data_IF_252321560708
#
_entry.id   IF_252321560708
#
_cell.length_a   1.000
_cell.length_b   1.000
_cell.length_c   1.000
_cell.angle_alpha   90.00
_cell.angle_beta   90.00
_cell.angle_gamma   90.00
#
_symmetry.space_group_name_H-M   'P 1'
#
loop_
_entity.id
_entity.type
_entity.pdbx_description
1 polymer ?
#
# COMPACT_ATOMS: atom_id res chain seq x y z
N UNK A 1 -2.67 -14.23 48.47
CA UNK A 1 -1.54 -14.49 47.49
C UNK A 1 -1.92 -13.65 46.47
N UNK A 2 -1.76 -12.56 45.96
CA UNK A 2 -2.77 -11.99 44.77
C UNK A 2 -1.61 -11.51 43.97
N UNK A 3 -1.43 -12.50 42.45
CA UNK A 3 -0.43 -12.21 41.68
C UNK A 3 -0.72 -11.22 40.85
N UNK A 4 -0.51 -9.89 40.73
CA UNK A 4 -0.69 -8.77 39.80
C UNK A 4 -0.25 -9.08 38.89
N UNK A 5 -0.41 -9.39 37.31
CA UNK A 5 0.22 -9.25 36.29
C UNK A 5 -0.05 -7.86 35.41
N UNK A 6 1.32 -7.46 35.25
CA UNK A 6 1.14 -5.95 35.04
C UNK A 6 0.62 -5.97 32.97
N UNK A 7 0.18 -5.34 32.49
CA UNK A 7 0.41 -5.29 30.69
C UNK A 7 1.37 -4.83 30.37
N UNK A 8 2.07 -5.66 29.44
CA UNK A 8 3.27 -5.63 28.56
C UNK A 8 2.90 -4.16 27.65
N UNK A 9 2.81 -3.02 27.75
CA UNK A 9 2.92 -1.86 26.77
C UNK A 9 4.04 -2.17 25.65
N UNK A 10 4.20 -2.19 24.79
CA UNK A 10 5.14 -2.09 23.86
C UNK A 10 5.51 -0.71 23.50
N UNK A 11 6.41 -0.36 23.72
CA UNK A 11 6.71 1.04 23.71
C UNK A 11 7.58 1.32 23.30
N UNK A 12 7.23 1.52 21.86
CA UNK A 12 8.45 2.32 20.66
C UNK A 12 9.52 2.92 21.35
N UNK A 13 10.11 2.65 22.23
CA UNK A 13 11.40 4.08 22.74
C UNK A 13 11.98 3.96 21.68
N UNK A 14 11.67 5.53 21.23
CA UNK A 14 13.24 6.25 20.77
C UNK A 14 14.36 6.47 21.05
N UNK A 15 15.57 5.93 20.79
CA UNK A 15 16.64 5.86 21.57
C UNK A 15 16.88 7.63 21.60
N UNK A 16 17.34 7.95 23.08
CA UNK A 16 18.39 9.49 23.14
C UNK A 16 19.11 9.88 22.10
N UNK A 17 19.23 10.29 21.38
CA UNK A 17 20.65 11.16 20.13
C UNK A 17 21.11 11.17 21.66
N UNK A 18 22.50 10.94 21.12
CA UNK A 18 23.72 11.35 22.07
C UNK A 18 24.36 12.62 21.12
N UNK A 19 24.99 13.78 21.54
CA UNK A 19 25.54 14.66 20.85
C UNK A 19 26.33 14.15 20.05
N UNK A 20 26.02 14.21 18.36
CA UNK A 20 27.31 13.89 17.38
C UNK A 20 28.48 14.90 17.06
N UNK A 21 29.53 13.91 17.36
CA UNK A 21 30.77 14.23 17.07
C UNK A 21 31.14 14.72 15.42
N UNK A 22 31.74 15.55 15.17
CA UNK A 22 31.30 16.04 13.60
C UNK A 22 32.04 15.32 12.75
N UNK A 23 31.23 15.57 11.66
CA UNK A 23 31.65 14.29 10.67
C UNK A 23 32.79 14.38 10.17
N UNK A 24 34.11 13.59 10.31
CA UNK A 24 35.30 14.01 9.61
C UNK A 24 34.75 13.79 7.40
N UNK A 25 35.19 14.80 7.14
CA UNK A 25 34.89 14.81 5.76
C UNK A 25 35.74 13.38 4.99
N UNK A 26 35.21 12.77 4.61
CA UNK A 26 35.27 11.33 4.14
C UNK A 26 35.46 11.92 2.63
N UNK A 27 36.98 11.59 2.07
CA UNK A 27 37.43 12.19 0.33
C UNK A 27 36.00 11.13 -0.32
N UNK A 28 35.57 12.07 -1.06
CA UNK A 28 34.50 11.73 -2.41
C UNK A 28 35.41 10.76 -3.29
N UNK A 29 34.82 9.65 -3.00
CA UNK A 29 35.63 8.53 -4.13
C UNK A 29 35.21 8.82 -5.63
N UNK A 30 35.81 8.30 -6.24
CA UNK A 30 36.76 8.68 -7.57
C UNK A 30 35.46 7.91 -7.97
N UNK A 31 34.50 8.21 -9.10
CA UNK A 31 33.36 7.79 -9.50
C UNK A 31 34.30 6.07 -10.66
N UNK A 32 33.27 5.16 -9.66
CA UNK A 32 33.63 3.87 -10.32
C UNK A 32 33.30 3.34 -11.97
N UNK A 33 34.09 3.11 -12.46
CA UNK A 33 33.97 2.14 -13.78
C UNK A 33 32.94 1.36 -13.78
N UNK A 34 32.33 1.38 -15.22
CA UNK A 34 31.82 0.00 -15.63
C UNK A 34 32.40 -1.23 -14.54
N UNK A 35 33.54 -1.49 -14.84
CA UNK A 35 34.31 -2.72 -14.52
C UNK A 35 34.87 -2.67 -13.17
N UNK A 36 34.55 -1.53 -12.27
CA UNK A 36 34.86 -1.83 -11.09
C UNK A 36 33.11 -2.35 -10.34
N UNK A 37 32.46 -1.73 -10.84
CA UNK A 37 30.83 -1.98 -11.26
C UNK A 37 30.67 -3.30 -10.60
N UNK A 38 31.18 -3.98 -11.66
CA UNK A 38 30.54 -5.63 -12.03
C UNK A 38 31.41 -6.32 -11.09
N UNK A 39 32.53 -6.02 -10.35
CA UNK A 39 33.84 -6.73 -9.41
C UNK A 39 32.89 -6.30 -7.98
N UNK A 40 32.37 -5.15 -8.02
CA UNK A 40 31.69 -4.90 -6.80
C UNK A 40 30.49 -6.12 -6.48
N UNK A 41 29.46 -6.22 -7.30
CA UNK A 41 28.75 -6.75 -7.21
C UNK A 41 29.04 -8.15 -7.40
N UNK A 42 30.51 -8.74 -8.45
CA UNK A 42 31.01 -10.03 -8.13
C UNK A 42 31.42 -10.15 -6.91
N UNK A 43 31.79 -9.68 -6.57
CA UNK A 43 32.47 -10.42 -4.66
C UNK A 43 31.51 -10.31 -3.80
N UNK A 44 30.42 -9.16 -4.05
CA UNK A 44 29.25 -9.29 -2.70
C UNK A 44 28.68 -10.82 -3.62
N UNK A 45 28.09 -11.20 -4.52
CA UNK A 45 27.59 -12.01 -4.82
C UNK A 45 27.87 -13.04 -4.57
N UNK A 46 29.77 -13.14 -4.23
CA UNK A 46 30.68 -14.53 -4.57
C UNK A 46 30.38 -14.85 -2.71
N UNK A 47 30.67 -13.50 -1.94
CA UNK A 47 30.23 -13.73 -0.84
C UNK A 47 28.75 -13.89 0.05
N UNK A 48 27.73 -14.26 -0.51
CA UNK A 48 26.65 -14.14 -0.80
C UNK A 48 26.08 -15.78 -0.71
N UNK A 49 26.99 -16.70 -1.61
CA UNK A 49 27.16 -18.10 -1.59
C UNK A 49 26.25 -18.66 -2.58
N UNK A 50 26.04 -19.28 -3.23
CA UNK A 50 25.24 -20.36 -4.37
C UNK A 50 23.89 -20.36 -4.53
N UNK A 51 23.28 -19.94 -3.25
CA UNK A 51 21.79 -20.02 -2.94
C UNK A 51 21.38 -18.30 -3.55
N UNK A 52 22.52 -17.26 -4.08
CA UNK A 52 21.97 -15.86 -3.94
C UNK A 52 21.96 -15.71 -5.59
N UNK A 53 21.29 -14.72 -5.73
CA UNK A 53 21.25 -14.68 -7.10
C UNK A 53 21.30 -12.61 -7.50
N UNK A 54 21.82 -12.13 -8.32
CA UNK A 54 21.01 -11.07 -8.40
C UNK A 54 21.19 -10.59 -10.13
N UNK A 55 20.40 -9.56 -10.41
CA UNK A 55 20.20 -8.94 -11.86
C UNK A 55 20.13 -7.47 -11.88
N UNK A 56 20.98 -6.68 -12.57
CA UNK A 56 20.80 -5.34 -12.59
C UNK A 56 21.29 -4.77 -14.52
N UNK A 57 19.82 -3.69 -14.54
CA UNK A 57 19.88 -3.37 -15.90
C UNK A 57 19.72 -2.02 -15.69
N UNK A 58 20.68 -1.02 -17.13
CA UNK A 58 20.25 0.36 -16.65
C UNK A 58 19.45 0.28 -18.09
N UNK A 59 18.14 1.07 -17.15
CA UNK A 59 16.99 1.23 -17.79
C UNK A 59 16.60 2.13 -18.88
N UNK A 60 18.02 3.13 -19.05
CA UNK A 60 17.88 4.05 -20.09
C UNK A 60 18.76 3.89 -21.54
N UNK A 61 19.47 3.12 -21.21
CA UNK A 61 20.57 2.06 -21.95
C UNK A 61 19.55 0.43 -22.83
N UNK A 62 18.91 -0.10 -21.49
CA UNK A 62 18.64 -1.47 -21.82
C UNK A 62 19.64 -2.46 -21.85
N UNK A 63 20.79 -1.90 -21.40
CA UNK A 63 22.25 -2.69 -20.88
C UNK A 63 22.07 -3.34 -19.91
N UNK A 64 22.02 -5.18 -19.88
CA UNK A 64 23.21 -5.80 -18.68
C UNK A 64 24.17 -5.05 -18.06
N UNK A 65 23.98 -4.68 -16.88
CA UNK A 65 24.81 -3.84 -16.10
C UNK A 65 25.67 -5.27 -15.09
N UNK A 66 25.16 -6.19 -14.70
CA UNK A 66 25.29 -7.04 -13.91
C UNK A 66 24.44 -8.52 -14.07
N UNK A 67 25.06 -9.69 -13.95
CA UNK A 67 23.65 -10.88 -13.76
C UNK A 67 24.42 -12.39 -13.36
N UNK A 68 23.51 -12.60 -12.41
CA UNK A 68 24.20 -13.91 -11.73
C UNK A 68 23.30 -14.68 -11.43
N UNK A 69 23.23 -15.63 -11.43
CA UNK A 69 21.57 -16.88 -11.58
C UNK A 69 20.67 -16.22 -11.43
N UNK A 70 20.41 -14.95 -12.37
CA UNK A 70 19.41 -14.18 -12.64
C UNK A 70 17.94 -14.53 -12.71
N UNK A 71 17.91 -16.22 -13.52
CA UNK A 71 16.70 -16.35 -13.76
C UNK A 71 16.14 -17.92 -12.91
N UNK A 72 17.39 -18.21 -12.01
CA UNK A 72 16.44 -19.56 -10.78
C UNK A 72 16.06 -18.69 -9.40
N UNK A 73 14.56 -18.82 -9.64
CA UNK A 73 13.41 -19.05 -8.64
C UNK A 73 13.92 -18.73 -7.57
N UNK A 74 13.85 -17.79 -6.40
CA UNK A 74 14.29 -17.94 -4.82
C UNK A 74 12.92 -17.77 -3.64
N UNK A 75 13.20 -17.73 -2.73
CA UNK A 75 12.47 -16.87 -1.99
C UNK A 75 12.54 -15.14 -1.95
N UNK A 76 11.54 -14.33 -1.92
CA UNK A 76 11.38 -13.19 -2.25
C UNK A 76 11.68 -12.58 -0.88
N UNK A 77 10.75 -12.85 0.63
CA UNK A 77 10.57 -12.43 1.32
C UNK A 77 9.21 -11.02 1.29
N UNK A 78 9.12 -10.41 1.45
CA UNK A 78 8.71 -9.10 1.59
C UNK A 78 9.21 -8.07 -0.07
N UNK A 79 10.21 -8.57 -0.74
CA UNK A 79 10.32 -7.84 -1.93
C UNK A 79 8.86 -8.61 -2.57
N UNK A 80 8.04 -9.64 -2.47
CA UNK A 80 6.72 -9.98 -3.29
C UNK A 80 5.99 -8.59 -3.03
N UNK A 81 5.72 -7.71 -1.90
CA UNK A 81 4.84 -6.54 -1.76
C UNK A 81 5.04 -5.66 -2.73
N UNK A 82 5.93 -5.93 -3.83
CA UNK A 82 6.00 -5.45 -5.56
C UNK A 82 5.24 -5.77 -6.01
N UNK A 83 5.11 -6.53 -6.09
CA UNK A 83 4.17 -7.85 -7.42
C UNK A 83 2.24 -7.08 -6.86
N UNK A 84 2.27 -7.35 -5.34
CA UNK A 84 0.82 -6.74 -4.61
C UNK A 84 0.66 -5.25 -5.48
N UNK A 85 1.94 -4.61 -4.83
CA UNK A 85 1.63 -2.59 -5.45
C UNK A 85 1.30 -2.81 -6.85
N UNK A 86 2.31 -3.19 -7.40
CA UNK A 86 2.77 -2.70 -8.82
C UNK A 86 1.20 -3.02 -9.71
N UNK A 87 0.50 -4.10 -9.04
CA UNK A 87 -0.96 -4.72 -9.91
C UNK A 87 -2.30 -3.65 -9.14
N UNK A 88 -2.19 -2.99 -8.19
CA UNK A 88 -2.68 -2.40 -7.49
C UNK A 88 -3.08 -1.00 -8.07
N UNK A 89 -1.81 -0.90 -8.54
CA UNK A 89 -2.01 0.42 -9.10
C UNK A 89 -2.23 0.51 -10.72
N UNK A 90 -1.86 -0.58 -11.37
CA UNK A 90 -2.20 -0.96 -12.66
C UNK A 90 -3.57 -0.93 -12.87
N UNK A 91 -4.10 -2.12 -11.92
CA UNK A 91 -5.73 -1.76 -11.94
C UNK A 91 -6.34 -1.47 -11.67
N UNK A 92 -6.00 -0.83 -10.13
CA UNK A 92 -6.93 0.52 -9.35
C UNK A 92 -7.10 1.79 -9.51
N UNK A 93 -5.54 2.15 -10.54
CA UNK A 93 -4.35 3.33 -10.31
C UNK A 93 -4.46 4.00 -9.17
N UNK A 94 -3.86 4.85 -8.88
CA UNK A 94 -2.98 5.86 -7.57
C UNK A 94 -4.16 6.61 -6.95
N UNK A 95 -5.23 7.30 -7.24
CA UNK A 95 -6.37 7.58 -7.05
C UNK A 95 -7.70 6.97 -6.42
N UNK A 96 -7.30 5.91 -7.11
CA UNK A 96 -8.14 4.47 -6.56
C UNK A 96 -8.99 4.88 -4.67
N UNK A 97 -9.96 4.39 -4.49
CA UNK A 97 -10.23 4.34 -2.61
C UNK A 97 -10.56 3.15 -2.51
N UNK A 98 -10.97 2.86 -1.02
CA UNK A 98 -11.78 1.63 -1.15
C UNK A 98 -12.95 1.93 0.03
N UNK A 99 -14.18 1.65 -0.09
CA UNK A 99 -14.74 2.31 0.91
C UNK A 99 -16.03 1.29 1.76
N UNK A 100 -16.15 2.16 2.95
CA UNK A 100 -17.02 1.15 4.18
C UNK A 100 -17.95 2.23 4.03
N UNK A 101 -19.42 1.40 3.55
CA UNK A 101 -20.56 1.81 3.48
C UNK A 101 -21.77 1.28 4.42
N UNK A 102 -22.68 2.66 4.78
CA UNK A 102 -23.94 1.90 5.81
C UNK A 102 -25.02 1.40 4.39
N UNK A 103 -25.51 0.53 4.76
CA UNK A 103 -26.63 -0.02 3.64
C UNK A 103 -27.87 -0.04 4.97
N UNK A 104 -28.99 -0.16 4.41
CA UNK A 104 -30.31 -0.24 5.10
C UNK A 104 -30.98 -1.20 4.27
N UNK A 105 -32.26 -1.88 4.94
CA UNK A 105 -32.88 -2.71 4.32
C UNK A 105 -34.51 -2.17 4.82
N UNK A 106 -34.18 -1.46 5.36
CA UNK A 106 -35.82 -1.03 6.51
C UNK A 106 -36.22 0.81 5.49
N UNK A 107 -37.46 1.41 6.15
CA UNK A 107 -37.96 2.49 5.81
C UNK A 107 -37.51 3.64 6.97
N UNK A 108 -36.83 4.76 6.51
CA UNK A 108 -37.15 6.18 7.39
C UNK A 108 -38.49 6.50 7.03
N UNK A 109 -39.19 6.75 8.30
CA UNK A 109 -40.30 7.62 8.79
C UNK A 109 -39.98 9.08 9.05
N UNK A 110 -41.12 9.95 8.54
CA UNK A 110 -41.02 11.38 8.82
C UNK A 110 -40.32 12.27 9.51
N UNK A 111 -40.81 11.17 10.95
CA UNK A 111 -39.99 11.73 12.01
C UNK A 111 -38.53 11.73 12.73
N UNK A 112 -37.41 10.83 11.60
CA UNK A 112 -36.65 10.68 11.82
C UNK A 112 -36.30 9.00 12.18
N UNK A 113 -37.26 8.02 12.07
CA UNK A 113 -37.06 7.13 12.62
C UNK A 113 -37.15 6.35 11.69
N UNK A 114 -35.75 5.25 11.70
CA UNK A 114 -35.44 4.40 10.90
C UNK A 114 -35.95 3.24 11.19
N UNK A 115 -37.27 2.31 10.79
CA UNK A 115 -37.37 1.11 11.40
C UNK A 115 -36.60 0.47 10.39
N UNK A 116 -35.43 -0.74 10.45
CA UNK A 116 -34.76 -2.04 9.79
C UNK A 116 -33.53 -1.87 10.68
N UNK A 117 -32.90 -2.83 9.68
CA UNK A 117 -31.17 -3.00 10.11
C UNK A 117 -30.34 -1.90 9.71
N UNK A 118 -29.64 -1.31 9.94
CA UNK A 118 -28.06 -1.06 9.47
C UNK A 118 -27.05 -1.90 9.02
N UNK A 119 -26.82 -2.21 7.93
CA UNK A 119 -25.44 -2.93 7.83
C UNK A 119 -24.25 -1.76 7.26
N UNK A 120 -23.02 -2.54 8.25
CA UNK A 120 -22.15 -1.91 8.12
C UNK A 120 -21.07 -2.87 7.41
N UNK A 121 -20.74 -2.24 6.13
CA UNK A 121 -20.28 -3.27 5.08
C UNK A 121 -18.81 -2.60 5.19
N UNK A 122 -17.81 -3.75 4.91
CA UNK A 122 -16.54 -3.24 4.64
C UNK A 122 -15.96 -3.82 3.48
N UNK A 123 -15.11 -2.68 2.59
CA UNK A 123 -14.83 -3.43 1.21
C UNK A 123 -12.93 -3.26 1.37
N UNK A 124 -12.52 -4.20 2.37
CA UNK A 124 -11.39 -4.34 3.08
C UNK A 124 -10.39 -2.82 2.92
N UNK A 125 -11.11 -1.82 3.33
CA UNK A 125 -10.03 -0.88 3.88
C UNK A 125 -9.36 -1.21 5.21
N UNK A 126 -7.97 -1.14 5.01
CA UNK A 126 -7.01 -1.45 5.97
C UNK A 126 -7.00 -0.23 6.98
N UNK A 127 -7.47 0.83 6.90
CA UNK A 127 -7.07 1.96 7.80
C UNK A 127 -8.88 2.64 8.37
N UNK A 128 -10.02 1.76 8.44
CA UNK A 128 -10.54 2.01 9.02
C UNK A 128 -10.72 1.95 10.80
N UNK A 129 -11.15 3.13 11.34
CA UNK A 129 -11.04 2.66 12.75
C UNK A 129 -11.43 3.61 13.61
N UNK A 130 -11.33 4.08 14.79
CA UNK A 130 -11.34 5.53 15.56
C UNK A 130 -10.59 6.47 15.18
N UNK A 131 -11.05 7.53 15.45
CA UNK A 131 -10.70 8.95 14.78
C UNK A 131 -8.87 9.06 15.52
N UNK A 132 -8.90 8.61 16.69
CA UNK A 132 -7.72 8.45 18.05
C UNK A 132 -7.02 7.03 17.06
N UNK A 133 -7.01 5.84 16.69
CA UNK A 133 -6.22 5.38 16.13
C UNK A 133 -5.61 5.40 14.63
N UNK A 134 -6.78 6.05 13.46
CA UNK A 134 -6.31 5.96 12.53
C UNK A 134 -4.83 7.24 12.69
N UNK A 135 -5.32 8.47 12.86
CA UNK A 135 -4.37 9.45 13.47
C UNK A 135 -2.91 8.93 13.96
N UNK A 136 -3.50 7.99 15.04
CA UNK A 136 -2.01 7.73 15.47
C UNK A 136 -1.19 6.75 14.70
N UNK A 137 -1.65 6.06 14.79
CA UNK A 137 -1.23 4.35 13.70
C UNK A 137 -0.46 4.50 12.47
N UNK A 138 -1.55 5.55 11.68
CA UNK A 138 -1.61 6.17 9.97
C UNK A 138 -1.55 7.18 9.73
N UNK A 139 -1.53 8.18 10.49
CA UNK A 139 -1.70 9.61 10.47
C UNK A 139 -2.41 10.24 9.26
N UNK A 140 -3.81 9.15 9.03
CA UNK A 140 -4.90 9.36 8.39
C UNK A 140 -5.85 8.11 7.66
N UNK A 141 -6.96 7.81 7.54
CA UNK A 141 -7.44 6.94 7.27
C UNK A 141 -9.10 7.39 7.43
N UNK A 142 -10.05 6.59 7.22
CA UNK A 142 -11.81 6.87 7.00
C UNK A 142 -11.91 6.56 8.21
N UNK A 143 -12.86 7.13 9.06
CA UNK A 143 -13.71 6.22 10.58
C UNK A 143 -14.82 6.32 10.83
N UNK A 144 -15.80 5.69 11.79
CA UNK A 144 -16.86 5.62 11.78
C UNK A 144 -17.47 7.10 12.55
N UNK A 145 -16.84 7.86 13.24
CA UNK A 145 -17.56 9.05 13.16
C UNK A 145 -17.48 10.14 12.15
N UNK A 146 -16.89 9.44 10.72
CA UNK A 146 -17.31 10.67 9.98
C UNK A 146 -17.92 10.05 8.91
N UNK A 147 -18.27 8.51 9.00
CA UNK A 147 -19.37 7.69 8.53
C UNK A 147 -20.39 7.99 8.79
N UNK A 148 -20.72 7.91 10.40
CA UNK A 148 -22.10 8.15 11.53
C UNK A 148 -22.68 9.51 10.90
N UNK A 149 -21.70 10.83 11.09
CA UNK A 149 -21.71 11.76 10.54
C UNK A 149 -22.61 11.87 9.38
N UNK A 150 -21.98 11.53 8.03
CA UNK A 150 -22.58 11.46 6.68
C UNK A 150 -23.64 10.71 6.89
N UNK A 151 -24.09 9.15 7.45
CA UNK A 151 -25.07 9.16 7.64
C UNK A 151 -26.21 9.73 7.76
N UNK A 152 -26.40 10.94 9.22
CA UNK A 152 -27.00 11.62 9.79
C UNK A 152 -27.30 12.69 8.71
N UNK A 153 -26.42 13.26 7.92
CA UNK A 153 -26.33 14.31 7.29
C UNK A 153 -27.22 14.05 6.09
N UNK A 154 -27.51 12.77 5.11
CA UNK A 154 -27.78 12.56 3.84
C UNK A 154 -29.07 11.77 4.50
N UNK A 155 -29.14 11.08 5.44
CA UNK A 155 -30.73 10.73 5.62
C UNK A 155 -31.89 11.95 6.70
N UNK A 156 -31.24 12.26 7.65
CA UNK A 156 -32.35 12.45 9.05
C UNK A 156 -32.43 11.90 9.71
N UNK A 157 -31.56 10.51 10.15
CA UNK A 157 -31.88 9.27 10.96
C UNK A 157 -31.95 10.21 12.01
N UNK A 158 -33.12 9.99 13.09
CA UNK A 158 -32.77 10.36 14.98
C UNK A 158 -32.46 9.12 15.37
N UNK A 159 -33.68 8.38 15.46
CA UNK A 159 -33.92 6.80 15.89
C UNK A 159 -33.43 5.76 14.95
N UNK A 160 -33.16 4.41 15.48
CA UNK A 160 -32.79 3.27 14.66
C UNK A 160 -33.48 2.24 15.59
N UNK A 161 -34.98 1.97 14.99
CA UNK A 161 -36.09 1.18 15.91
C UNK A 161 -35.38 -0.45 14.86
N UNK A 162 -33.99 -0.82 15.15
CA UNK A 162 -33.53 -1.73 14.85
C UNK A 162 -32.33 -1.82 15.59
N UNK A 163 -30.96 -2.82 14.73
CA UNK A 163 -29.70 -2.61 15.14
C UNK A 163 -28.66 -2.59 13.87
N UNK A 164 -27.69 -2.55 14.23
CA UNK A 164 -26.59 -2.48 13.27
C UNK A 164 -25.75 -3.67 13.33
N UNK A 165 -25.85 -4.05 11.98
CA UNK A 165 -24.94 -4.87 11.80
C UNK A 165 -23.79 -5.80 10.78
N UNK A 166 -22.60 -6.03 11.31
CA UNK A 166 -21.24 -5.80 10.26
C UNK A 166 -21.82 -7.01 9.57
N UNK A 167 -21.15 -5.98 7.90
CA UNK A 167 -20.79 -7.15 6.88
C UNK A 167 -19.34 -7.14 6.06
N UNK A 168 -18.59 -8.37 6.81
CA UNK A 168 -17.21 -8.75 6.00
C UNK A 168 -17.15 -9.29 4.87
N UNK A 169 -18.52 -9.64 4.32
CA UNK A 169 -18.63 -10.84 3.44
C UNK A 169 -17.82 -10.65 1.56
N UNK A 170 -17.18 -9.29 2.06
CA UNK A 170 -16.36 -9.05 0.56
C UNK A 170 -14.84 -9.66 0.72
N UNK A 171 -14.29 -10.23 1.96
CA UNK A 171 -13.31 -11.43 2.23
C UNK A 171 -14.31 -12.23 2.80
N UNK A 172 -13.27 -13.94 2.37
CA UNK A 172 -13.58 -14.95 3.00
C UNK A 172 -13.39 -15.19 4.27
N UNK A 173 -13.78 -15.96 5.24
CA UNK A 173 -13.74 -15.93 6.82
C UNK A 173 -12.03 -16.06 7.02
N UNK A 174 -10.99 -16.90 6.07
CA UNK A 174 -9.89 -16.80 6.26
C UNK A 174 -9.23 -16.00 6.56
N UNK A 175 -8.70 -15.28 8.49
CA UNK A 175 -7.90 -14.52 8.99
C UNK A 175 -6.55 -14.54 9.40
N UNK A 176 -5.91 -15.39 8.22
CA UNK A 176 -4.39 -15.18 7.87
C UNK A 176 -4.21 -15.42 6.47
N UNK A 177 -2.85 -15.77 6.47
CA UNK A 177 -1.88 -15.90 5.37
C UNK A 177 -1.79 -17.07 5.11
N UNK A 178 -1.15 -18.05 3.95
CA UNK A 178 -1.07 -19.32 4.07
C UNK A 178 0.61 -19.63 4.75
N UNK A 179 0.87 -18.75 4.88
CA UNK A 179 2.20 -19.00 6.21
C UNK A 179 1.64 -19.53 7.47
N UNK A 180 0.92 -19.17 8.01
CA UNK A 180 0.57 -19.91 8.90
C UNK A 180 -0.80 -20.65 9.13
N UNK A 181 -0.88 -20.95 7.78
CA UNK A 181 -2.11 -22.15 7.72
C UNK A 181 -3.55 -21.27 7.55
N UNK A 182 -3.76 -19.97 7.99
CA UNK A 182 -4.89 -19.41 7.66
C UNK A 182 -5.74 -19.04 8.59
N UNK A 183 -4.69 -19.20 9.51
CA UNK A 183 -4.82 -19.06 11.36
C UNK A 183 -4.60 -17.29 11.65
N UNK A 184 -4.81 -16.74 12.70
CA UNK A 184 -4.36 -15.71 12.97
C UNK A 184 -2.57 -15.76 13.37
N UNK A 185 -2.23 -14.82 13.09
CA UNK A 185 -0.49 -14.54 13.02
C UNK A 185 -0.43 -12.72 13.72
N UNK A 186 0.55 -13.19 14.57
CA UNK A 186 1.33 -11.78 15.31
C UNK A 186 2.32 -11.49 13.60
N UNK A 187 2.77 -11.99 13.08
CA UNK A 187 3.59 -11.59 11.92
C UNK A 187 2.68 -11.08 10.98
N UNK A 188 1.61 -10.97 10.36
CA UNK A 188 0.65 -10.65 9.83
C UNK A 188 0.41 -9.10 10.40
N UNK A 189 0.11 -8.92 11.72
CA UNK A 189 -0.05 -8.07 12.80
C UNK A 189 -1.87 -7.82 12.66
N UNK A 190 -2.92 -8.76 12.13
CA UNK A 190 -4.25 -8.22 12.34
C UNK A 190 -4.87 -9.33 11.38
N UNK A 191 -6.38 -9.67 11.76
CA UNK A 191 -7.05 -10.62 11.23
C UNK A 191 -7.09 -9.73 9.71
N UNK A 192 -7.18 -10.83 8.82
CA UNK A 192 -7.95 -10.74 7.32
C UNK A 192 -9.48 -10.57 7.65
N UNK A 193 -10.31 -9.77 7.21
CA UNK A 193 -11.67 -9.24 6.71
C UNK A 193 -11.74 -8.14 5.81
N UNK A 194 -13.01 -8.32 5.53
CA UNK A 194 -13.80 -7.01 4.34
C UNK A 194 -14.02 -5.94 4.99
N UNK A 195 -14.46 -6.18 6.44
CA UNK A 195 -14.90 -4.96 7.69
C UNK A 195 -13.76 -5.30 8.58
N UNK A 196 -12.86 -4.05 8.52
CA UNK A 196 -11.77 -4.54 9.85
C UNK A 196 -12.15 -2.39 10.23
N UNK A 197 -11.73 -2.62 11.87
CA UNK A 197 -11.94 -1.41 12.71
C UNK A 197 -11.12 -1.70 13.58
N UNK A 198 -9.71 -0.50 13.44
CA UNK A 198 -8.09 -0.76 14.23
C UNK A 198 -7.56 -1.71 14.23
N UNK A 199 -7.29 -1.98 13.41
CA UNK A 199 -6.66 -2.99 12.57
C UNK A 199 -6.88 -4.33 12.84
N UNK A 200 -8.52 -4.12 13.36
CA UNK A 200 -8.89 -5.36 14.06
C UNK A 200 -7.66 -5.99 15.13
N UNK A 201 -7.66 -4.81 16.18
CA UNK A 201 -7.09 -4.97 17.44
C UNK A 201 -8.18 -4.50 18.38
N UNK A 202 -8.66 -5.17 19.42
CA UNK A 202 -9.53 -4.36 20.75
C UNK A 202 -8.94 -3.70 21.05
N UNK A 203 -9.50 -2.59 21.79
CA UNK A 203 -8.83 -1.37 23.05
C UNK A 203 -7.33 -1.95 23.90
N UNK A 204 -7.39 -3.43 24.32
CA UNK A 204 -6.40 -3.77 24.74
C UNK A 204 -5.25 -4.53 24.20
N UNK A 205 -5.44 -4.28 22.81
CA UNK A 205 -3.98 -5.06 21.49
C UNK A 205 -4.59 -6.40 21.48
N UNK A 206 -5.43 -6.76 21.82
CA UNK A 206 -5.59 -8.31 21.03
C UNK A 206 -6.36 -8.34 20.07
N UNK A 207 -6.07 -9.53 19.24
CA UNK A 207 -6.51 -9.81 18.11
C UNK A 207 -8.17 -9.85 17.83
N UNK A 208 -9.24 -8.62 17.11
CA UNK A 208 -10.40 -8.96 17.37
C UNK A 208 -11.02 -10.66 16.67
N UNK A 209 -11.43 -11.93 17.61
CA UNK A 209 -12.45 -12.92 17.06
C UNK A 209 -12.92 -12.75 15.93
N UNK A 210 -14.04 -11.97 16.01
CA UNK A 210 -15.08 -11.34 15.46
C UNK A 210 -14.94 -10.10 15.01
N UNK A 211 -14.31 -9.60 14.14
CA UNK A 211 -14.13 -8.44 13.45
C UNK A 211 -15.77 -7.45 13.80
N UNK A 212 -16.23 -8.67 12.36
CA UNK A 212 -17.99 -7.75 11.88
C UNK A 212 -18.47 -7.37 12.54
N UNK A 213 -18.92 -7.62 14.08
CA UNK A 213 -19.43 -7.48 15.45
C UNK A 213 -18.92 -6.79 16.18
N UNK A 214 -17.73 -6.38 16.01
CA UNK A 214 -17.01 -5.63 16.69
C UNK A 214 -17.08 -4.52 16.23
N UNK A 215 -16.61 -4.01 14.73
CA UNK A 215 -16.99 -3.04 14.16
C UNK A 215 -18.58 -2.49 14.58
N UNK A 216 -19.50 -3.40 14.12
CA UNK A 216 -21.15 -3.10 14.58
C UNK A 216 -21.45 -2.78 16.14
N UNK A 217 -20.89 -2.96 16.68
CA UNK A 217 -20.88 -2.09 18.30
C UNK A 217 -20.01 -1.04 17.96
N UNK A 218 -19.22 -0.75 17.79
CA UNK A 218 -18.14 0.23 17.54
C UNK A 218 -18.89 1.36 16.76
N UNK A 219 -19.48 1.28 15.70
CA UNK A 219 -20.56 2.39 15.24
C UNK A 219 -22.05 1.96 16.10
N UNK A 220 -22.48 1.41 16.64
CA UNK A 220 -23.89 1.39 17.67
C UNK A 220 -23.23 2.65 18.49
N UNK A 221 -22.18 2.30 19.28
CA UNK A 221 -21.65 2.97 20.19
C UNK A 221 -21.45 4.57 19.66
N UNK A 222 -21.23 5.04 18.50
CA UNK A 222 -20.75 5.89 18.29
C UNK A 222 -22.27 6.64 17.87
N UNK A 223 -23.20 6.13 16.96
CA UNK A 223 -24.59 6.69 16.74
C UNK A 223 -25.09 7.16 18.44
N UNK A 224 -24.84 6.55 19.23
CA UNK A 224 -25.26 6.61 20.48
C UNK A 224 -24.79 8.41 21.05
N UNK A 225 -23.40 8.25 20.44
CA UNK A 225 -22.39 9.13 20.96
C UNK A 225 -23.10 10.79 20.13
N UNK A 226 -23.59 10.30 19.76
CA UNK A 226 -24.15 11.39 18.68
C UNK A 226 -25.66 11.76 18.54
N UNK A 227 -26.49 10.81 19.90
CA UNK A 227 -27.36 11.66 20.34
C UNK A 227 -28.47 10.48 19.03
N UNK A 228 -28.16 9.07 18.46
CA UNK A 228 -28.90 8.57 18.09
C UNK A 228 -29.22 7.58 18.82
N UNK A 229 -30.77 7.34 19.27
CA UNK A 229 -30.97 5.81 20.19
C UNK A 229 -31.03 4.83 19.02
N UNK A 230 -29.98 3.35 19.42
CA UNK A 230 -30.49 2.24 18.73
C UNK A 230 -30.71 1.49 19.82
N UNK A 231 -32.01 0.33 19.31
CA UNK A 231 -32.98 -0.20 20.46
C UNK A 231 -32.47 -1.79 20.05
N UNK A 232 -31.86 -1.68 18.66
CA UNK A 232 -31.63 -3.46 19.15
C UNK A 232 -30.18 -3.67 19.28
N UNK A 233 -29.30 -4.83 20.09
CA UNK A 233 -28.14 -5.08 19.80
C UNK A 233 -27.76 -5.31 18.81
N UNK A 234 -26.12 -5.27 18.63
CA UNK A 234 -25.42 -4.99 17.36
C UNK A 234 -24.97 -6.59 17.01
N UNK A 235 -24.96 -6.73 15.90
CA UNK A 235 -25.09 -8.54 15.18
C UNK A 235 -23.81 -8.40 14.27
N UNK A 236 -23.78 -9.58 13.35
CA UNK A 236 -22.97 -9.63 12.58
C UNK A 236 -23.63 -10.56 11.45
N UNK A 237 -23.55 -10.28 10.38
CA UNK A 237 -24.11 -11.17 9.12
C UNK A 237 -23.81 -10.73 7.80
N UNK A 238 -24.94 -10.69 6.73
CA UNK A 238 -24.49 -10.28 5.06
C UNK A 238 -25.84 -9.76 4.87
N UNK A 239 -25.65 -8.62 4.36
CA UNK A 239 -26.68 -7.13 3.97
C UNK A 239 -27.35 -8.58 2.65
N UNK A 240 -28.45 -8.31 2.52
CA UNK A 240 -29.58 -8.38 1.76
C UNK A 240 -29.00 -7.86 -0.01
N UNK A 241 -29.35 -8.10 -0.83
CA UNK A 241 -29.72 -8.12 -2.04
C UNK A 241 -30.80 -6.43 -2.45
N UNK A 242 -31.39 -6.14 -1.42
CA UNK A 242 -32.29 -5.10 -1.36
C UNK A 242 -32.28 -4.47 -0.40
N UNK A 243 -31.13 -4.30 0.21
CA UNK A 243 -30.26 -3.38 0.88
C UNK A 243 -29.59 -2.45 0.76
N UNK A 244 -30.21 -0.60 0.52
CA UNK A 244 -29.52 0.17 -0.20
C UNK A 244 -28.72 0.86 0.46
N UNK A 245 -27.63 1.56 -0.24
CA UNK A 245 -26.61 2.46 0.38
C UNK A 245 -27.33 4.17 0.85
N UNK A 246 -26.75 3.93 2.26
CA UNK A 246 -26.98 5.00 2.85
C UNK A 246 -26.48 6.71 3.51
N UNK A 247 -24.83 5.53 3.25
CA UNK A 247 -23.65 6.70 3.63
C UNK A 247 -22.62 6.20 3.56
N UNK A 248 -21.18 6.86 2.93
CA UNK A 248 -20.43 5.74 2.52
C UNK A 248 -19.03 6.49 3.18
N UNK A 249 -17.86 6.20 3.59
CA UNK A 249 -16.78 6.84 3.79
C UNK A 249 -15.55 6.36 2.96
N UNK A 250 -14.79 7.00 2.29
CA UNK A 250 -13.72 6.60 1.43
C UNK A 250 -12.34 6.29 2.22
N UNK A 251 -11.62 5.39 2.32
CA UNK A 251 -9.88 5.14 2.67
C UNK A 251 -8.94 6.19 2.07
N UNK A 252 -8.00 6.79 2.79
CA UNK A 252 -7.43 7.22 2.01
C UNK A 252 -6.81 6.58 0.62
N UNK A 253 -6.47 7.22 -0.15
CA UNK A 253 -5.97 7.17 -1.98
C UNK A 253 -5.18 5.80 -2.29
N UNK A 254 -4.92 5.24 -2.99
CA UNK A 254 -3.95 3.78 -2.91
C UNK A 254 -2.77 3.96 -2.98
N UNK A 255 -2.69 5.36 -3.58
CA UNK A 255 -0.82 5.78 -3.43
C UNK A 255 -0.60 5.95 -1.94
N UNK A 256 -1.30 6.47 -1.38
CA UNK A 256 -0.93 6.64 0.29
C UNK A 256 -0.91 5.46 0.99
N UNK A 257 -2.41 4.32 0.45
CA UNK A 257 -1.92 2.95 1.30
C UNK A 257 -1.01 2.49 1.08
N UNK A 258 -0.39 2.57 -0.15
CA UNK A 258 0.42 1.26 -0.49
C UNK A 258 1.67 2.33 -0.29
N UNK A 259 2.35 3.42 0.21
CA UNK A 259 3.03 4.39 1.16
C UNK A 259 3.35 3.70 2.36
N UNK A 260 2.00 3.56 2.96
CA UNK A 260 1.68 2.66 4.55
C UNK A 260 2.37 1.19 4.53
N UNK A 261 1.73 0.88 3.13
CA UNK A 261 2.12 -0.71 3.41
C UNK A 261 3.71 -1.39 2.75
N UNK A 262 4.20 0.16 1.85
CA UNK A 262 5.50 -0.48 0.89
C UNK A 262 6.85 -0.02 1.74
N UNK A 263 6.71 1.49 2.51
CA UNK A 263 8.03 1.63 3.15
C UNK A 263 8.53 1.12 4.79
N UNK A 264 7.50 0.78 5.84
CA UNK A 264 7.27 0.12 6.79
C UNK A 264 7.20 -1.27 6.25
N UNK A 265 6.89 -1.84 5.22
CA UNK A 265 6.81 -3.23 4.90
C UNK A 265 5.56 -3.95 5.78
N UNK A 266 4.56 -3.51 5.54
CA UNK A 266 3.49 -3.95 6.29
C UNK A 266 2.60 -4.96 5.24
N UNK A 267 2.70 -6.32 6.50
CA UNK A 267 1.93 -7.21 6.11
C UNK A 267 0.64 -7.46 5.85
N UNK A 268 -0.32 -7.17 6.89
CA UNK A 268 -1.69 -6.74 7.51
C UNK A 268 -2.30 -5.95 5.81
N UNK A 269 -1.92 -5.13 5.59
CA UNK A 269 -1.73 -4.15 4.43
C UNK A 269 -1.55 -4.76 3.29
N UNK A 270 -0.36 -5.68 3.27
CA UNK A 270 -0.42 -6.25 1.57
C UNK A 270 -0.78 -7.40 1.11
N UNK A 271 -1.58 -8.01 2.67
CA UNK A 271 -2.97 -9.33 2.47
C UNK A 271 -4.20 -8.53 2.39
N UNK A 272 -4.51 -7.80 2.67
CA UNK A 272 -5.79 -7.00 2.71
C UNK A 272 -5.63 -6.45 1.24
N UNK A 273 -4.48 -5.94 0.84
CA UNK A 273 -4.53 -5.00 -0.65
C UNK A 273 -4.87 -6.02 -1.26
N UNK A 274 -4.13 -7.86 -1.49
CA UNK A 274 -4.30 -8.97 -2.40
C UNK A 274 -5.41 -9.85 -2.37
N UNK A 275 -6.43 -9.38 -1.06
CA UNK A 275 -7.81 -10.09 -1.07
C UNK A 275 -9.02 -9.21 -1.82
N UNK A 276 -8.83 -7.68 -2.17
CA UNK A 276 -9.16 -6.64 -2.48
C UNK A 276 -8.75 -7.08 -3.88
N UNK A 277 -7.60 -7.79 -4.75
CA UNK A 277 -7.42 -7.86 -5.98
C UNK A 277 -8.28 -8.89 -6.24
N UNK A 278 -8.59 -10.23 -5.76
CA UNK A 278 -9.14 -10.63 -5.37
C UNK A 278 -10.38 -10.86 -5.69
N UNK A 279 -10.86 -10.11 -4.67
CA UNK A 279 -12.37 -9.74 -4.76
C UNK A 279 -13.03 -8.91 -6.21
N UNK A 280 -12.00 -7.82 -6.32
CA UNK A 280 -12.76 -7.34 -7.73
C UNK A 280 -12.60 -7.57 -8.79
N UNK A 281 -11.32 -8.77 -9.02
CA UNK A 281 -10.91 -9.21 -10.38
C UNK A 281 -10.98 -10.37 -10.22
N UNK A 282 -10.56 -11.07 -9.43
CA UNK A 282 -10.65 -12.82 -9.38
C UNK A 282 -11.98 -13.43 -9.07
N UNK A 283 -13.33 -12.65 -8.85
CA UNK A 283 -14.40 -13.26 -8.62
C UNK A 283 -14.61 -13.94 -6.85
N UNK A 284 -13.68 -13.44 -6.03
CA UNK A 284 -14.11 -13.87 -4.95
C UNK A 284 -12.39 -13.26 -4.09
N UNK A 285 -13.04 -12.88 -2.29
CA UNK A 285 -12.12 -11.91 -1.84
C UNK A 285 -10.99 -13.17 -0.84
N UNK A 286 -10.65 -13.88 -1.70
CA UNK A 286 -9.59 -14.57 -1.50
C UNK A 286 -7.89 -14.64 -1.34
N UNK A 287 -7.16 -14.64 -0.83
CA UNK A 287 -5.83 -14.70 -1.15
C UNK A 287 -5.46 -15.57 -2.30
N UNK A 288 -6.39 -16.88 -2.84
CA UNK A 288 -5.84 -17.35 -3.87
C UNK A 288 -6.34 -16.74 -5.17
N UNK A 289 -7.46 -16.08 -5.46
CA UNK A 289 -7.74 -15.64 -6.28
C UNK A 289 -7.10 -14.26 -6.42
N UNK A 290 -6.34 -13.29 -5.44
CA UNK A 290 -5.99 -12.36 -5.46
C UNK A 290 -4.54 -12.53 -5.99
N UNK A 291 -3.87 -13.57 -5.42
CA UNK A 291 -2.60 -14.29 -6.59
C UNK A 291 -2.85 -14.73 -7.62
N UNK A 292 -3.79 -15.17 -8.23
CA UNK A 292 -4.05 -15.47 -9.73
C UNK A 292 -4.32 -13.63 -10.49
N UNK A 293 -5.09 -13.02 -9.64
CA UNK A 293 -4.69 -11.39 -10.43
C UNK A 293 -3.64 -11.14 -10.58
N UNK A 294 -2.77 -11.02 -9.61
CA UNK A 294 -1.53 -10.84 -9.26
C UNK A 294 -0.05 -11.65 -10.42
N UNK A 295 -0.84 -12.85 -10.56
CA UNK A 295 0.11 -13.66 -12.00
C UNK A 295 -0.12 -12.92 -13.04
N UNK A 296 -1.10 -12.75 -13.79
CA UNK A 296 -1.93 -12.37 -14.61
C UNK A 296 -1.03 -11.04 -14.96
N UNK A 297 -1.55 -10.39 -14.29
CA UNK A 297 -0.65 -8.71 -14.20
C UNK A 297 0.92 -8.93 -14.74
N UNK A 298 1.60 -9.48 -13.93
CA UNK A 298 2.47 -10.11 -13.93
C UNK A 298 3.13 -10.48 -15.09
N UNK A 299 2.48 -11.47 -15.74
CA UNK A 299 2.66 -11.63 -17.05
C UNK A 299 2.68 -10.91 -17.99
N UNK A 300 2.08 -10.48 -17.47
CA UNK A 300 2.24 -8.84 -19.02
C UNK A 300 3.57 -8.48 -18.95
N UNK A 301 4.42 -8.71 -18.15
CA UNK A 301 5.40 -8.10 -17.88
C UNK A 301 5.96 -9.05 -18.50
N UNK A 302 6.13 -10.11 -18.85
CA UNK A 302 7.11 -11.24 -18.84
C UNK A 302 7.42 -11.93 -17.42
N UNK A 303 7.21 -11.42 -16.70
CA UNK A 303 7.05 -12.19 -14.91
C UNK A 303 6.43 -13.18 -14.81
N UNK A 304 7.22 -14.67 -14.89
CA UNK A 304 6.10 -15.65 -14.24
C UNK A 304 6.24 -16.35 -12.75
N UNK A 305 6.42 -15.16 -11.67
CA UNK A 305 6.71 -15.27 -10.49
C UNK A 305 5.50 -16.73 -10.32
N UNK A 306 5.70 -17.36 -8.91
CA UNK A 306 5.03 -18.04 -8.34
C UNK A 306 4.27 -17.19 -7.13
N UNK A 307 3.54 -16.26 -7.02
CA UNK A 307 2.59 -15.75 -6.07
C UNK A 307 1.32 -16.93 -5.28
N UNK A 308 2.48 -16.74 -3.44
CA UNK A 308 1.17 -17.21 -2.55
C UNK A 308 0.30 -16.86 -2.06
N UNK A 309 1.21 -15.39 -1.64
CA UNK A 309 0.55 -14.30 -0.58
C UNK A 309 1.00 -13.25 -1.27
N UNK A 310 0.62 -11.91 -0.67
CA UNK A 310 0.76 -10.74 -1.08
C UNK A 310 1.65 -10.00 -0.08
N UNK A 311 2.35 -10.48 1.50
CA UNK A 311 3.45 -10.15 2.09
C UNK A 311 4.75 -10.46 2.07
N UNK A 312 4.97 -11.82 1.53
CA UNK A 312 6.04 -12.50 0.78
C UNK A 312 6.30 -13.06 2.43
N UNK A 313 5.50 -13.43 3.52
CA UNK A 313 5.96 -14.54 4.63
C UNK A 313 6.06 -16.12 4.07
N UNK A 314 4.65 -16.35 3.20
CA UNK A 314 4.83 -17.42 2.72
C UNK A 314 6.50 -17.98 2.05
N UNK A 315 7.13 -18.76 2.23
CA UNK A 315 8.22 -19.65 1.34
C UNK A 315 8.10 -20.25 0.65
N UNK A 316 6.95 -20.16 -0.06
CA UNK A 316 6.29 -20.66 -1.35
C UNK A 316 6.14 -19.81 -2.28
N UNK A 317 6.03 -18.75 -1.58
CA UNK A 317 6.45 -17.34 -3.14
C UNK A 317 7.95 -17.76 -3.49
N UNK A 318 7.80 -17.68 -4.85
CA UNK A 318 9.22 -17.62 -6.01
C UNK A 318 8.96 -17.02 -7.44
N UNK A 319 10.37 -15.65 -6.78
CA UNK A 319 10.36 -15.27 -8.27
C UNK A 319 12.37 -15.35 -8.52
N UNK A 320 12.10 -14.96 -9.40
CA UNK A 320 13.94 -14.52 -9.92
C UNK A 320 14.26 -13.43 -9.91
N UNK A 321 15.47 -12.86 -9.90
CA UNK A 321 16.17 -11.59 -10.02
C UNK A 321 15.62 -10.94 -11.00
N UNK A 322 15.45 -11.45 -12.25
CA UNK A 322 15.23 -11.06 -13.66
C UNK A 322 13.50 -10.56 -13.92
N UNK A 323 13.02 -11.58 -12.85
CA UNK A 323 11.41 -11.45 -12.94
C UNK A 323 11.17 -10.15 -11.90
N UNK A 324 11.74 -9.74 -10.79
CA UNK A 324 11.26 -8.83 -10.18
C UNK A 324 12.04 -7.62 -11.12
N UNK A 325 12.96 -7.51 -11.94
CA UNK A 325 13.33 -6.25 -12.55
C UNK A 325 12.56 -6.09 -13.73
N UNK A 326 12.08 -7.26 -14.36
CA UNK A 326 10.95 -7.13 -15.20
C UNK A 326 9.71 -5.72 -14.74
N UNK A 327 9.29 -6.59 -13.44
CA UNK A 327 8.00 -5.81 -12.78
C UNK A 327 8.70 -4.49 -12.71
N UNK A 328 9.90 -4.12 -12.37
CA UNK A 328 10.29 -2.85 -12.15
C UNK A 328 10.16 -2.04 -13.36
N UNK A 329 11.17 -2.33 -14.18
CA UNK A 329 10.83 -1.93 -15.72
C UNK A 329 9.62 -1.58 -16.31
N UNK A 330 8.62 -2.83 -15.74
CA UNK A 330 7.28 -2.43 -16.50
C UNK A 330 6.42 -1.12 -16.05
N UNK A 331 6.62 -0.91 -14.58
CA UNK A 331 6.32 0.20 -13.53
C UNK A 331 6.96 1.16 -13.93
N UNK A 332 8.02 1.12 -14.45
CA UNK A 332 8.88 2.80 -15.04
C UNK A 332 7.61 3.18 -16.57
N UNK A 333 7.01 2.15 -17.20
CA UNK A 333 6.22 2.72 -18.33
C UNK A 333 4.73 2.82 -17.88
N UNK A 334 4.18 2.27 -16.31
CA UNK A 334 3.08 2.33 -15.95
C UNK A 334 2.58 3.89 -15.73
N UNK A 335 1.21 4.93 -16.15
CA UNK A 335 0.98 5.89 -15.40
C UNK A 335 0.75 6.57 -14.38
N UNK A 336 0.97 5.54 -13.38
CA UNK A 336 1.21 5.72 -11.79
C UNK A 336 2.39 5.84 -11.18
N UNK A 337 3.84 5.43 -11.90
CA UNK A 337 4.52 5.83 -12.12
C UNK A 337 5.22 6.98 -10.77
N UNK A 338 4.89 8.02 -10.75
CA UNK A 338 5.37 8.66 -9.68
C UNK A 338 4.53 7.90 -7.96
N UNK A 339 3.49 7.48 -7.75
CA UNK A 339 2.92 6.94 -6.97
C UNK A 339 3.76 5.42 -6.55
N UNK A 340 4.21 4.88 -7.53
CA UNK A 340 5.12 3.90 -7.24
C UNK A 340 6.23 4.55 -6.68
N UNK A 341 6.93 4.85 -6.98
CA UNK A 341 8.35 5.41 -7.13
C UNK A 341 8.15 6.34 -5.00
N UNK A 342 7.08 6.65 -5.32
CA UNK A 342 6.80 7.20 -3.65
C UNK A 342 6.60 6.36 -2.96
N UNK A 343 5.99 5.14 -2.98
CA UNK A 343 5.71 3.97 -2.04
C UNK A 343 6.98 3.69 -1.86
N UNK A 344 8.13 3.65 -2.41
CA UNK A 344 9.40 3.10 -2.23
C UNK A 344 10.30 3.62 -1.06
N UNK A 345 11.22 2.79 -0.11
CA UNK A 345 12.12 3.37 0.63
C UNK A 345 12.89 4.02 0.27
N UNK A 346 13.54 4.93 0.93
CA UNK A 346 14.23 5.76 0.07
C UNK A 346 15.92 5.20 0.94
N UNK A 347 16.89 5.04 0.28
CA UNK A 347 18.23 4.95 1.48
C UNK A 347 18.79 6.40 2.10
N UNK A 348 18.90 6.26 3.02
CA UNK A 348 19.66 7.15 4.13
C UNK A 348 18.28 8.24 4.56
N UNK A 349 16.90 7.63 4.34
CA UNK A 349 15.65 8.42 4.32
C UNK A 349 14.79 7.75 4.82
N UNK A 350 14.23 6.68 4.41
CA UNK A 350 12.85 6.86 4.44
C UNK A 350 12.66 5.30 4.80
N UNK A 351 11.81 4.58 5.33
CA UNK A 351 10.92 3.15 5.56
C UNK A 351 12.24 2.58 6.15
N UNK A 352 12.33 1.35 5.56
CA UNK A 352 13.24 0.04 5.94
C UNK A 352 14.80 0.51 5.64
N UNK A 353 14.64 1.54 4.52
CA UNK A 353 16.19 1.57 4.15
C UNK A 353 16.96 3.51 4.89
N UNK A 354 16.06 3.50 5.95
CA UNK A 354 16.26 4.80 6.85
C UNK A 354 17.45 4.81 7.56
N UNK A 355 17.58 3.53 8.27
CA UNK A 355 18.94 4.10 8.41
C UNK A 355 20.29 3.15 8.24
N UNK A 356 19.96 3.33 6.40
CA UNK A 356 20.77 1.81 5.79
C UNK A 356 21.65 2.88 4.91
N UNK A 357 23.27 3.29 4.07
CA UNK A 357 23.46 3.65 3.24
C UNK A 357 23.73 5.18 3.37
N UNK A 358 23.85 5.52 4.82
CA UNK A 358 23.99 7.23 5.28
C UNK A 358 25.17 7.15 4.34
N UNK A 359 25.40 8.85 4.20
CA UNK A 359 26.95 8.97 3.85
C UNK A 359 27.51 8.28 2.61
N UNK A 360 26.61 7.89 1.75
CA UNK A 360 27.68 7.13 0.85
C UNK A 360 26.21 7.76 -0.44
N UNK A 361 27.25 7.30 -1.71
CA UNK A 361 26.73 7.57 -3.58
C UNK A 361 25.47 6.83 -2.99
N UNK A 362 24.50 6.10 -2.61
CA UNK A 362 23.52 5.71 -2.55
C UNK A 362 22.49 6.64 -1.51
N UNK A 363 22.60 7.04 -0.80
CA UNK A 363 22.40 7.88 -0.52
C UNK A 363 21.15 8.65 -0.93
N UNK A 364 20.03 8.76 -0.86
CA UNK A 364 18.71 9.55 -1.88
C UNK A 364 18.66 9.37 -3.20
N UNK A 365 19.64 8.62 -3.31
CA UNK A 365 19.84 7.69 -4.96
C UNK A 365 19.31 6.45 -5.39
N UNK A 366 19.15 5.62 -4.35
CA UNK A 366 18.49 4.47 -4.31
C UNK A 366 17.42 4.21 -3.25
N UNK A 367 16.30 3.75 -4.14
CA UNK A 367 14.89 3.65 -3.45
C UNK A 367 14.32 2.09 -3.70
N UNK A 368 13.58 1.42 -3.15
CA UNK A 368 13.35 -0.40 -2.99
C UNK A 368 12.99 -0.61 -1.81
N UNK A 369 12.34 -1.83 -2.05
CA UNK A 369 11.96 -2.56 -1.13
C UNK A 369 13.15 -3.64 -1.01
N UNK A 370 13.05 -3.35 0.82
CA UNK A 370 13.75 -4.55 1.19
C UNK A 370 12.64 -6.34 1.86
N UNK A 371 13.66 -7.09 1.73
CA UNK A 371 12.94 -8.84 2.31
C UNK A 371 13.84 -9.30 3.51
N UNK A 372 13.00 -9.39 4.18
CA UNK A 372 13.74 -10.58 5.21
C UNK A 372 12.52 -11.87 5.88
N UNK A 373 13.45 -13.01 5.98
CA UNK A 373 12.76 -13.99 6.49
C UNK A 373 14.14 -14.54 7.06
N UNK A 374 13.75 -15.58 8.35
CA UNK A 374 15.10 -16.55 8.55
C UNK A 374 15.64 -16.94 7.80
N UNK A 375 17.03 -16.40 7.44
CA UNK A 375 18.05 -16.83 6.15
C UNK A 375 17.67 -16.73 5.27
N UNK A 376 16.84 -15.75 4.91
CA UNK A 376 16.32 -15.02 3.51
C UNK A 376 16.81 -13.70 4.00
N UNK A 377 17.63 -12.77 3.17
CA UNK A 377 17.59 -11.45 2.81
C UNK A 377 17.41 -10.87 1.14
N UNK A 378 16.53 -9.69 0.99
CA UNK A 378 16.44 -9.23 -0.68
C UNK A 378 16.44 -8.10 -0.40
N UNK A 379 17.10 -7.21 -1.56
CA UNK A 379 16.80 -5.95 -1.78
C UNK A 379 16.38 -5.84 -3.42
N UNK A 380 15.20 -5.39 -3.47
CA UNK A 380 15.07 -4.64 -5.04
C UNK A 380 14.56 -3.33 -5.41
N UNK A 381 14.83 -2.44 -5.91
CA UNK A 381 14.28 -1.34 -6.76
C UNK A 381 15.29 -0.97 -7.51
N UNK A 382 15.55 0.82 -7.42
CA UNK A 382 16.12 1.30 -8.35
C UNK A 382 17.26 2.54 -7.62
N UNK A 383 18.51 2.65 -8.28
CA UNK A 383 19.36 3.04 -7.98
C UNK A 383 19.96 4.33 -9.03
N UNK A 384 20.27 6.00 -9.15
CA UNK A 384 20.29 6.41 -9.98
C UNK A 384 21.96 7.30 -9.91
N UNK A 385 22.79 6.71 -10.74
CA UNK A 385 23.89 7.02 -11.22
C UNK A 385 24.35 8.07 -10.97
N UNK A 386 25.74 7.86 -10.81
CA UNK A 386 26.85 9.46 -10.73
C UNK A 386 26.12 10.26 -11.57
N UNK A 387 25.68 9.43 -13.34
CA UNK A 387 26.05 10.33 -14.99
C UNK A 387 24.40 10.52 -14.57
N UNK A 388 23.49 10.09 -14.13
CA UNK A 388 22.19 10.23 -14.16
C UNK A 388 21.12 9.33 -14.73
N UNK A 389 21.46 8.16 -14.80
CA UNK A 389 21.50 7.11 -15.22
C UNK A 389 20.25 6.62 -14.28
N UNK A 390 19.08 5.59 -14.52
CA UNK A 390 18.79 4.86 -13.85
C UNK A 390 18.98 3.57 -13.99
N UNK A 391 19.37 2.22 -12.73
CA UNK A 391 19.22 1.35 -12.15
C UNK A 391 18.32 0.17 -11.92
N UNK A 392 17.41 -0.20 -12.96
CA UNK A 392 16.68 -1.46 -11.93
C UNK A 392 17.59 -2.81 -11.53
N UNK A 393 17.45 -3.05 -10.51
CA UNK A 393 18.24 -4.15 -9.61
C UNK A 393 17.80 -5.25 -8.55
N UNK A 394 17.98 -6.15 -9.03
CA UNK A 394 17.28 -6.99 -7.80
C UNK A 394 18.51 -8.11 -7.01
N UNK A 395 18.44 -8.10 -5.76
CA UNK A 395 19.20 -9.12 -5.05
C UNK A 395 18.68 -9.76 -3.75
N UNK A 396 18.69 -11.19 -4.30
CA UNK A 396 17.70 -12.31 -3.91
C UNK A 396 18.66 -13.42 -3.06
N UNK A 397 18.50 -13.25 -1.93
CA UNK A 397 19.80 -13.93 -1.17
C UNK A 397 19.09 -15.22 -0.50
N UNK A 398 19.17 -16.02 -0.41
CA UNK A 398 18.93 -16.93 0.38
C UNK A 398 19.68 -17.96 0.95
N UNK A 399 19.70 -18.91 2.56
CA UNK A 399 21.05 -19.61 2.91
C UNK A 399 21.75 -18.61 3.56
N UNK A 400 21.26 -17.24 4.07
CA UNK A 400 22.72 -16.55 4.24
C UNK A 400 22.05 -15.89 6.19
N UNK A 401 23.06 -15.66 6.31
CA UNK A 401 23.33 -14.57 7.70
C UNK A 401 22.48 -13.01 7.06
N UNK A 402 21.29 -13.28 7.40
CA UNK A 402 20.59 -11.88 7.48
C UNK A 402 21.30 -10.33 7.37
N UNK A 403 22.20 -10.50 8.80
CA UNK A 403 23.19 -9.17 8.77
C UNK A 403 23.98 -9.14 7.98
N UNK A 404 25.18 -10.09 7.75
CA UNK A 404 26.05 -9.96 6.44
C UNK A 404 25.70 -9.91 4.75
N UNK A 405 24.06 -10.56 4.88
CA UNK A 405 23.45 -10.72 3.73
C UNK A 405 22.99 -8.76 3.20
N UNK A 406 22.49 -8.31 4.13
CA UNK A 406 22.51 -6.81 4.48
C UNK A 406 23.14 -5.67 4.23
N UNK A 407 24.68 -6.26 4.49
CA UNK A 407 25.85 -5.45 4.23
C UNK A 407 26.44 -5.32 2.84
N UNK A 408 26.69 -6.80 2.49
CA UNK A 408 26.80 -7.10 1.35
C UNK A 408 25.65 -6.16 0.40
N UNK A 409 24.36 -6.38 0.65
CA UNK A 409 23.44 -5.20 -0.42
C UNK A 409 23.54 -3.83 -0.62
N UNK A 410 24.07 -2.73 0.51
CA UNK A 410 24.30 -1.71 1.12
C UNK A 410 25.56 -1.67 0.01
N UNK A 411 26.81 -2.34 0.15
CA UNK A 411 27.84 -2.03 -0.54
C UNK A 411 27.46 -2.07 -2.40
N UNK A 412 27.03 -3.45 -2.70
CA UNK A 412 26.24 -3.47 -4.25
C UNK A 412 25.54 -2.48 -3.94
N UNK A 413 24.56 -1.78 -3.80
CA UNK A 413 23.59 -0.60 -4.13
C UNK A 413 24.81 0.57 -4.17
N UNK A 414 25.44 0.78 -3.41
CA UNK A 414 26.57 2.25 -3.17
C UNK A 414 27.18 1.61 -4.75
N UNK A 415 27.83 0.26 -4.58
CA UNK A 415 28.66 0.53 -6.14
C UNK A 415 27.69 1.09 -7.32
N UNK A 416 26.65 0.46 -7.43
CA UNK A 416 25.09 1.09 -8.55
C UNK A 416 25.18 2.54 -8.39
N UNK A 417 25.17 3.12 -7.61
CA UNK A 417 24.62 4.56 -7.48
C UNK A 417 25.88 5.53 -7.65
N UNK A 418 27.28 4.77 -7.29
CA UNK A 418 28.45 5.81 -7.28
C UNK A 418 28.80 5.53 -8.72
N UNK A 419 28.01 4.62 -9.78
CA UNK A 419 28.77 4.41 -11.18
C UNK A 419 28.64 5.31 -12.17
N UNK A 420 29.65 4.95 -14.00
CA UNK A 420 29.33 5.87 -14.48
C UNK A 420 28.76 5.28 -15.56
N UNK A 421 27.78 4.56 -16.10
CA UNK A 421 27.71 3.66 -17.50
C UNK A 421 28.22 4.81 -18.65
N UNK A 422 29.00 3.59 -19.31
CA UNK A 422 29.14 4.50 -20.70
C UNK A 422 27.77 4.39 -21.77
N UNK A 423 27.77 5.78 -22.82
CA UNK A 423 27.19 5.78 -23.69
C UNK A 423 25.27 5.63 -23.24
N UNK A 424 24.87 7.32 -23.80
CA UNK A 424 23.41 8.48 -23.90
C UNK A 424 23.45 9.36 -22.61
N UNK A 425 23.38 10.29 -23.60
CA UNK A 425 23.15 11.30 -22.84
C UNK A 425 22.01 11.94 -22.31
N UNK A 426 21.94 11.92 -20.79
CA UNK A 426 20.70 11.73 -20.08
C UNK A 426 19.34 12.29 -21.42
N UNK A 427 18.32 12.06 -21.65
CA UNK A 427 17.22 12.53 -22.62
C UNK A 427 17.15 13.67 -21.90
N UNK A 428 16.72 15.08 -21.98
CA UNK A 428 16.75 16.02 -21.65
C UNK A 428 15.32 16.42 -20.75
N UNK A 429 15.03 16.15 -19.93
CA UNK A 429 13.94 16.60 -18.83
C UNK A 429 12.86 17.44 -19.84
N UNK A 430 11.64 16.72 -20.68
CA UNK A 430 10.78 17.46 -20.83
C UNK A 430 10.85 18.73 -20.24
N UNK A 431 10.74 19.89 -21.40
CA UNK A 431 10.63 20.96 -20.69
C UNK A 431 8.95 21.29 -20.30
N UNK A 432 9.16 22.13 -19.00
CA UNK A 432 7.70 22.29 -18.21
C UNK A 432 6.51 22.93 -19.36
N UNK A 433 5.53 22.01 -19.49
CA UNK A 433 4.20 21.96 -20.85
C UNK A 433 4.01 23.31 -20.77
N UNK A 434 4.16 24.45 -21.79
CA UNK A 434 3.58 25.70 -21.39
C UNK A 434 2.16 25.78 -21.03
N UNK A 435 2.04 26.42 -19.64
CA UNK A 435 0.87 26.43 -19.53
C UNK A 435 -0.16 27.12 -20.49
N UNK A 436 -1.20 26.43 -20.60
CA UNK A 436 -2.12 26.91 -21.92
C UNK A 436 -2.78 28.39 -21.35
N UNK A 437 -2.59 29.07 -22.47
CA UNK A 437 -2.59 30.53 -22.08
C UNK A 437 -4.53 30.88 -22.00
N UNK A 438 -4.92 31.87 -20.81
CA UNK A 438 -5.87 31.94 -20.44
C UNK A 438 -6.85 32.16 -21.57
N UNK A 439 -8.42 31.22 -21.60
CA UNK A 439 -9.26 31.02 -22.51
C UNK A 439 -9.69 32.78 -22.74
N UNK A 440 -9.68 33.38 -23.21
CA UNK A 440 -10.05 34.56 -23.84
C UNK A 440 -11.89 34.42 -23.54
N UNK A 441 -11.86 35.49 -22.05
CA UNK A 441 -13.18 35.80 -21.52
C UNK A 441 -14.64 36.21 -23.36
N UNK A 442 -15.39 35.25 -22.81
CA UNK A 442 -16.45 35.26 -23.88
C UNK A 442 -17.04 36.86 -24.08
N UNK A 443 -17.07 37.34 -24.59
CA UNK A 443 -17.33 38.86 -25.07
C UNK A 443 -18.93 38.50 -24.60
N UNK A 444 -19.62 39.98 -23.68
CA UNK A 444 -20.94 39.56 -23.17
C UNK A 444 -22.22 39.50 -24.49
N UNK A 445 -23.17 38.99 -23.98
CA UNK A 445 -24.09 38.60 -25.19
C UNK A 445 -25.20 39.86 -25.33
N UNK A 446 -25.57 40.81 -26.65
CA UNK A 446 -26.13 42.00 -26.77
C UNK A 446 -27.53 41.52 -26.01
N UNK A 447 -28.51 42.13 -25.33
CA UNK A 447 -29.33 42.18 -24.66
C UNK A 447 -30.46 42.14 -25.99
N UNK A 448 -31.64 41.38 -25.68
CA UNK A 448 -32.47 41.26 -26.68
C UNK A 448 -33.43 42.64 -26.53
N UNK A 449 -33.10 43.16 -28.06
CA UNK A 449 -34.25 44.16 -28.26
C UNK A 449 -35.58 43.95 -28.13
N UNK A 450 -36.63 44.66 -27.61
CA UNK A 450 -37.79 44.65 -27.21
C UNK A 450 -38.96 45.11 -28.04
N UNK A 451 -39.73 44.08 -28.34
CA UNK A 451 -40.43 44.70 -29.58
C UNK A 451 -41.34 45.85 -30.11
N UNK A 452 -41.59 46.71 -30.80
CA UNK A 452 -42.20 47.62 -30.80
C UNK A 452 -43.66 47.28 -30.62
N UNK A 453 -44.04 48.09 -29.86
CA UNK A 453 -45.70 47.76 -29.47
C UNK A 453 -46.37 48.90 -30.38
N UNK A 454 -47.29 47.94 -30.91
CA UNK A 454 -47.97 48.02 -32.17
C UNK A 454 -49.36 48.92 -31.13
N UNK A 455 -49.24 49.41 -31.92
CA UNK A 455 -50.88 50.68 -31.49
C UNK A 455 -52.10 50.07 -32.69
N UNK A 456 -53.23 50.03 -31.76
CA UNK A 456 -54.32 49.49 -32.05
C UNK A 456 -54.81 50.94 -32.67
N UNK A 457 -55.71 51.01 -33.82
CA UNK A 457 -56.80 51.36 -34.60
C UNK A 457 -57.76 50.73 -35.06
N UNK A 458 -58.84 51.60 -34.68
CA UNK A 458 -60.40 51.40 -34.78
C UNK A 458 -60.60 51.48 -35.89
N UNK A 459 -61.47 50.98 -36.83
CA UNK A 459 -62.41 50.95 -38.04
C UNK A 459 -63.15 49.70 -38.15
#
# INVERSE_FOLDING_TARGET
>A
MRRTTAPIILALLAPAAAPAAAPASVPASAPASAANVRTALARGMSAAGSSSGAFAVDVSTGRTVYARRADIRRIPASVEKLSTAATILTRMGAAGVLQTTVLGDGVLEDDGTYRGTLYLRGAGDPTFGSSRFTRRAYGTGATVSDLVRRLVEQTGIERVRGRVVGDESFFDSLRGGPDAGYGLSYDLGGPLTGLVYNRGLTDNGSFQRRPALYAAARMTDELRRQGIKVSGAPGEGRAGLDAEPLASVDSPRLATLLRLTIRPSDNFFAETLLKNLGARFGGTGTTAAGARVVRAQLATWGSFSAVADGSGLSRRNRTSPREVVRLLRGMLGDPNVAAWRDSLSVAGRSGTLAGRMNGTAAQDRCQGKTGTLSNVSALAGYCRTANGHTIAFAFLMNRVDVSSARALQNTMAVALAASRPAGASPTPTPAPTPTPAPTPTPAPTPSPIAPPTGGVVVG
#
